data_IF_784969153009
#
_entry.id   IF_784969153009
#
_cell.length_a   1.000
_cell.length_b   1.000
_cell.length_c   1.000
_cell.angle_alpha   90.00
_cell.angle_beta   90.00
_cell.angle_gamma   90.00
#
_symmetry.space_group_name_H-M   'P 1'
#
loop_
_entity.id
_entity.type
_entity.pdbx_description
1 polymer ?
#
# COMPACT_ATOMS: atom_id res chain seq x y z
N UNK A 1 -14.42 32.63 32.17
CA UNK A 1 -14.01 32.45 31.15
C UNK A 1 -15.19 32.06 29.81
N UNK A 2 -15.58 32.48 28.75
CA UNK A 2 -16.69 32.83 28.72
C UNK A 2 -17.17 31.92 27.68
N UNK A 3 -18.27 31.79 28.23
CA UNK A 3 -19.03 30.52 27.20
C UNK A 3 -19.42 30.94 25.92
N UNK A 4 -19.38 32.10 25.66
CA UNK A 4 -20.11 32.73 23.81
C UNK A 4 -18.75 32.15 23.25
N UNK A 5 -17.11 32.65 23.66
CA UNK A 5 -15.93 31.94 23.39
C UNK A 5 -16.07 30.54 22.68
N UNK A 6 -16.50 29.62 23.60
CA UNK A 6 -16.31 28.38 23.39
C UNK A 6 -17.48 27.64 22.01
N UNK A 7 -18.52 28.69 22.45
CA UNK A 7 -19.69 28.39 21.34
C UNK A 7 -19.27 28.63 19.82
N UNK A 8 -18.45 30.00 19.70
CA UNK A 8 -17.95 30.57 18.15
C UNK A 8 -17.07 29.56 17.83
N UNK A 9 -15.96 29.40 18.79
CA UNK A 9 -14.76 27.88 18.04
C UNK A 9 -15.33 26.97 18.38
N UNK A 10 -16.74 26.26 18.47
CA UNK A 10 -17.12 24.97 18.19
C UNK A 10 -17.56 25.37 16.96
N UNK A 11 -18.51 26.33 16.54
CA UNK A 11 -19.04 26.59 15.74
C UNK A 11 -17.90 26.59 14.12
N UNK A 12 -16.55 27.33 14.27
CA UNK A 12 -16.01 27.63 13.33
C UNK A 12 -15.17 26.06 13.21
N UNK A 13 -14.74 25.59 14.23
CA UNK A 13 -14.08 23.74 13.75
C UNK A 13 -15.09 22.85 13.39
N UNK A 14 -16.57 22.97 13.80
CA UNK A 14 -17.45 22.37 12.87
C UNK A 14 -17.74 22.18 11.49
N UNK A 15 -17.43 23.98 10.96
CA UNK A 15 -17.54 24.30 9.73
C UNK A 15 -16.55 24.14 8.87
N UNK A 16 -15.14 24.01 9.43
CA UNK A 16 -14.46 23.74 8.94
C UNK A 16 -14.10 22.18 8.49
N UNK A 17 -14.34 21.12 9.74
CA UNK A 17 -14.64 19.95 9.18
C UNK A 17 -15.48 19.77 8.39
N UNK A 18 -16.35 19.89 8.51
CA UNK A 18 -17.79 20.19 7.37
C UNK A 18 -17.29 20.36 5.68
N UNK A 19 -16.85 21.49 5.67
CA UNK A 19 -15.70 21.84 4.43
C UNK A 19 -14.76 21.05 3.64
N UNK A 20 -14.34 20.55 4.90
CA UNK A 20 -12.84 19.88 4.91
C UNK A 20 -13.35 18.28 4.49
N UNK A 21 -14.47 17.97 4.66
CA UNK A 21 -15.40 16.60 4.05
C UNK A 21 -15.83 16.40 3.35
N UNK A 22 -16.64 18.01 2.91
CA UNK A 22 -17.15 18.27 1.48
C UNK A 22 -15.83 17.60 0.38
N UNK A 23 -14.83 18.48 0.55
CA UNK A 23 -14.12 18.86 -0.16
C UNK A 23 -13.27 17.09 -0.43
N UNK A 24 -12.77 16.39 0.55
CA UNK A 24 -12.41 15.08 0.44
C UNK A 24 -13.52 14.02 0.25
N UNK A 25 -14.93 14.16 -0.12
CA UNK A 25 -16.00 13.40 -0.32
C UNK A 25 -16.18 13.26 -1.67
N UNK A 26 -16.43 14.85 -1.78
CA UNK A 26 -16.97 14.92 -3.23
C UNK A 26 -16.33 14.61 -4.27
N UNK A 27 -14.97 14.65 -4.87
CA UNK A 27 -14.15 13.84 -5.81
C UNK A 27 -14.14 12.42 -6.21
N UNK A 28 -14.89 11.69 -4.75
CA UNK A 28 -14.72 10.15 -5.15
C UNK A 28 -16.16 10.01 -5.70
N UNK A 29 -17.27 10.92 -4.89
CA UNK A 29 -18.71 11.03 -5.31
C UNK A 29 -18.63 11.49 -6.99
N UNK A 30 -17.96 12.37 -7.62
CA UNK A 30 -17.77 13.16 -8.52
C UNK A 30 -16.89 11.76 -9.57
N UNK A 31 -16.11 11.07 -9.49
CA UNK A 31 -15.45 9.79 -9.64
C UNK A 31 -16.60 8.91 -10.08
N UNK A 32 -17.18 8.60 -9.46
CA UNK A 32 -18.46 7.39 -9.27
C UNK A 32 -19.37 7.68 -9.70
N UNK A 33 -19.96 9.40 -9.97
CA UNK A 33 -20.81 9.56 -10.97
C UNK A 33 -20.58 9.56 -12.40
N UNK A 34 -18.84 9.84 -12.62
CA UNK A 34 -18.41 9.99 -13.84
C UNK A 34 -18.59 8.38 -14.64
N UNK A 35 -18.17 7.26 -13.55
CA UNK A 35 -17.89 6.09 -14.01
C UNK A 35 -19.68 5.40 -15.00
N UNK A 36 -20.70 6.42 -14.36
CA UNK A 36 -22.12 5.80 -15.68
C UNK A 36 -22.13 7.18 -16.38
N UNK A 37 -21.42 8.09 -16.62
CA UNK A 37 -21.67 8.53 -17.89
C UNK A 37 -21.23 8.38 -18.89
N UNK A 38 -21.46 9.16 -20.49
CA UNK A 38 -20.77 9.55 -21.37
C UNK A 38 -19.54 10.23 -21.42
N UNK A 39 -18.88 10.70 -21.99
CA UNK A 39 -17.90 11.62 -22.75
C UNK A 39 -18.48 13.28 -22.91
N UNK A 40 -19.80 13.12 -23.57
CA UNK A 40 -20.46 14.13 -23.46
C UNK A 40 -21.08 15.18 -22.26
N UNK A 41 -21.58 13.92 -21.79
CA UNK A 41 -22.40 14.47 -20.11
C UNK A 41 -21.15 14.70 -18.72
N UNK A 42 -19.71 13.87 -19.14
CA UNK A 42 -18.89 14.43 -18.01
C UNK A 42 -18.78 15.90 -18.33
N UNK A 43 -18.66 15.96 -19.86
CA UNK A 43 -17.57 17.43 -19.94
C UNK A 43 -18.21 18.56 -20.27
N UNK A 44 -19.89 18.39 -20.98
CA UNK A 44 -20.55 19.48 -21.77
C UNK A 44 -21.97 19.62 -20.85
N UNK A 45 -22.84 18.48 -20.91
CA UNK A 45 -24.28 18.66 -20.58
C UNK A 45 -24.58 18.46 -19.22
N UNK A 46 -23.95 17.95 -18.32
CA UNK A 46 -23.66 17.51 -16.21
C UNK A 46 -22.74 17.04 -16.00
N UNK A 47 -21.49 17.64 -16.04
CA UNK A 47 -20.34 17.74 -15.24
C UNK A 47 -19.82 17.33 -13.54
N UNK A 48 -20.65 17.82 -13.39
CA UNK A 48 -21.12 18.16 -11.54
C UNK A 48 -21.91 16.99 -11.23
N UNK A 49 -22.84 17.23 -12.19
CA UNK A 49 -24.24 16.22 -11.42
C UNK A 49 -24.47 14.89 -11.72
N UNK A 50 -25.66 14.35 -11.13
CA UNK A 50 -25.91 12.87 -10.85
C UNK A 50 -26.00 12.36 -12.35
N UNK A 51 -25.51 10.93 -12.68
CA UNK A 51 -25.65 11.07 -14.08
C UNK A 51 -27.37 10.85 -14.39
N UNK A 52 -28.05 11.39 -16.03
CA UNK A 52 -29.01 11.43 -16.11
C UNK A 52 -29.27 9.99 -16.79
N UNK A 53 -28.60 9.15 -16.77
CA UNK A 53 -28.73 7.84 -16.97
C UNK A 53 -27.43 6.99 -16.64
N UNK A 54 -28.06 5.77 -16.45
CA UNK A 54 -26.86 4.73 -15.55
C UNK A 54 -26.34 3.88 -16.31
N UNK A 55 -24.94 4.13 -16.95
CA UNK A 55 -24.62 3.69 -17.82
C UNK A 55 -23.16 2.31 -17.17
N UNK A 56 -23.94 1.59 -16.95
CA UNK A 56 -23.68 -0.01 -16.52
C UNK A 56 -22.73 -0.58 -17.69
N UNK A 57 -22.17 0.03 -18.78
CA UNK A 57 -21.63 -0.77 -20.07
C UNK A 57 -20.65 -0.30 -19.56
N UNK A 58 -20.16 1.29 -19.15
CA UNK A 58 -18.85 1.61 -19.21
C UNK A 58 -17.48 0.52 -17.91
N UNK A 59 -18.79 -0.40 -17.61
CA UNK A 59 -18.02 -1.50 -16.36
C UNK A 59 -17.69 -2.16 -16.96
N UNK A 60 -18.46 -2.95 -17.98
CA UNK A 60 -18.18 -3.94 -19.21
C UNK A 60 -17.38 -3.90 -20.02
N UNK A 61 -17.13 -2.27 -20.48
CA UNK A 61 -16.28 -2.11 -21.36
C UNK A 61 -14.79 -2.06 -20.08
N UNK A 62 -14.76 -1.37 -19.58
CA UNK A 62 -13.87 -1.48 -18.45
C UNK A 62 -13.40 -3.03 -18.55
N UNK A 63 -13.82 -3.74 -17.67
CA UNK A 63 -13.93 -5.04 -17.43
C UNK A 63 -13.60 -6.49 -19.15
N UNK A 64 -13.77 -6.00 -19.55
CA UNK A 64 -13.84 -6.87 -20.56
C UNK A 64 -12.90 -6.68 -21.99
N UNK A 65 -13.59 -4.90 -22.54
CA UNK A 65 -12.57 -4.60 -23.62
C UNK A 65 -11.56 -3.90 -23.34
N UNK A 66 -11.32 -3.11 -22.18
CA UNK A 66 -9.95 -2.72 -21.41
C UNK A 66 -8.94 -3.64 -20.85
N UNK A 67 -8.79 -4.94 -20.72
CA UNK A 67 -8.42 -5.89 -20.06
C UNK A 67 -7.96 -5.36 -18.30
N UNK A 68 -8.86 -4.90 -17.88
CA UNK A 68 -8.90 -4.25 -16.51
C UNK A 68 -8.99 -5.56 -15.07
N UNK A 69 -9.75 -6.44 -16.00
CA UNK A 69 -9.57 -7.70 -15.58
C UNK A 69 -8.62 -8.63 -15.55
N UNK A 70 -7.36 -8.40 -15.88
CA UNK A 70 -6.22 -8.79 -16.18
C UNK A 70 -4.87 -7.92 -15.26
N UNK A 71 -4.90 -6.83 -15.34
CA UNK A 71 -4.27 -6.00 -14.84
C UNK A 71 -4.61 -6.41 -13.12
N UNK A 72 -6.21 -6.17 -12.81
CA UNK A 72 -6.58 -6.16 -11.57
C UNK A 72 -5.94 -7.65 -11.08
N UNK A 73 -6.11 -8.57 -11.69
CA UNK A 73 -5.15 -10.34 -11.11
C UNK A 73 -3.86 -10.52 -11.16
N UNK A 74 -3.40 -9.48 -11.96
CA UNK A 74 -1.89 -9.15 -11.62
C UNK A 74 -1.41 -8.27 -10.79
N UNK A 75 -2.30 -7.29 -9.86
CA UNK A 75 -1.86 -6.02 -8.89
C UNK A 75 -2.39 -7.11 -8.11
N UNK A 76 -3.09 -8.26 -7.54
CA UNK A 76 -3.75 -9.13 -6.51
C UNK A 76 -2.44 -9.89 -6.74
N UNK A 77 -2.28 -10.32 -7.44
CA UNK A 77 -1.16 -11.29 -7.35
C UNK A 77 0.62 -10.81 -6.91
N UNK A 78 0.77 -9.67 -7.28
CA UNK A 78 2.10 -9.22 -7.13
C UNK A 78 1.76 -8.51 -5.66
N UNK A 79 0.87 -7.79 -5.54
CA UNK A 79 0.99 -7.39 -3.73
C UNK A 79 0.45 -8.18 -2.96
N UNK A 80 0.23 -9.49 -2.99
CA UNK A 80 -0.41 -10.60 -2.11
C UNK A 80 1.87 -11.06 -1.92
N UNK A 81 2.07 -11.72 -3.33
CA UNK A 81 3.15 -12.03 -2.78
C UNK A 81 4.34 -11.11 -2.69
N UNK A 82 3.96 -9.72 -3.05
CA UNK A 82 5.15 -8.70 -2.15
C UNK A 82 4.93 -8.78 -0.46
N UNK A 83 3.57 -8.65 -0.32
CA UNK A 83 3.17 -8.73 1.46
C UNK A 83 4.21 -9.82 1.83
N UNK A 84 3.71 -10.83 1.47
CA UNK A 84 3.96 -12.19 2.20
C UNK A 84 5.64 -12.23 2.33
N UNK A 85 6.47 -12.00 1.20
CA UNK A 85 8.00 -12.37 1.22
C UNK A 85 8.16 -11.27 1.82
N UNK A 86 7.93 -9.99 1.75
CA UNK A 86 8.12 -8.78 2.55
C UNK A 86 8.26 -9.26 3.82
N UNK A 87 6.86 -9.72 4.78
CA UNK A 87 6.45 -9.48 5.64
C UNK A 87 7.34 -10.66 6.72
N UNK A 88 7.89 -11.76 5.81
CA UNK A 88 8.52 -13.16 6.34
C UNK A 88 9.74 -12.64 6.53
N UNK A 89 10.46 -12.14 5.48
CA UNK A 89 11.97 -11.66 5.29
C UNK A 89 12.12 -10.39 6.51
N UNK A 90 11.29 -9.79 6.44
CA UNK A 90 11.52 -8.34 7.44
C UNK A 90 11.36 -8.81 8.90
N UNK A 91 10.59 -9.98 9.68
CA UNK A 91 10.16 -10.23 10.84
C UNK A 91 11.45 -11.15 11.51
N UNK A 92 11.83 -11.84 10.72
CA UNK A 92 13.64 -12.69 10.47
C UNK A 92 14.26 -12.16 10.64
N UNK A 93 14.59 -10.86 9.87
CA UNK A 93 15.64 -10.15 9.90
C UNK A 93 15.73 -9.35 10.57
N UNK A 94 14.31 -8.79 11.41
CA UNK A 94 14.37 -7.46 12.49
C UNK A 94 14.33 -8.94 14.04
N UNK A 95 14.15 -10.08 13.86
CA UNK A 95 14.44 -10.84 14.97
C UNK A 95 15.88 -11.17 15.20
N UNK A 96 16.60 -11.26 14.30
CA UNK A 96 18.00 -11.25 14.24
C UNK A 96 19.03 -10.26 14.58
N UNK A 97 18.19 -9.25 14.28
CA UNK A 97 19.11 -8.15 14.92
C UNK A 97 18.39 -7.21 16.08
N UNK A 98 17.41 -7.44 16.21
CA UNK A 98 16.59 -6.98 17.90
C UNK A 98 16.96 -8.20 19.31
N UNK A 99 16.56 -9.13 18.66
CA UNK A 99 16.65 -10.39 19.83
C UNK A 99 18.28 -11.21 20.18
N UNK A 100 18.94 -11.38 19.10
CA UNK A 100 20.12 -12.07 18.84
C UNK A 100 21.46 -11.23 18.85
N UNK A 101 22.35 -11.54 20.14
CA UNK A 101 23.68 -10.84 20.02
C UNK A 101 24.84 -11.45 19.54
N UNK A 102 25.02 -10.53 18.64
CA UNK A 102 26.03 -10.83 17.32
C UNK A 102 26.83 -9.03 17.21
N UNK A 103 28.30 -9.29 16.75
CA UNK A 103 29.15 -8.07 16.67
C UNK A 103 28.86 -7.50 15.43
N UNK A 104 28.03 -7.56 14.33
CA UNK A 104 27.51 -6.61 13.37
C UNK A 104 26.05 -6.24 13.40
N UNK A 105 25.58 -6.66 14.74
CA UNK A 105 23.89 -6.54 14.68
C UNK A 105 23.66 -4.79 14.69
N UNK A 106 24.42 -3.82 14.87
CA UNK A 106 24.16 -2.33 15.17
C UNK A 106 24.43 -2.25 13.58
N UNK A 107 25.89 -2.07 13.22
CA UNK A 107 26.25 -1.66 11.86
C UNK A 107 25.00 -2.22 10.65
N UNK A 108 24.41 -3.45 11.24
CA UNK A 108 23.31 -3.94 10.02
C UNK A 108 22.23 -3.04 9.85
N UNK A 109 21.96 -2.86 10.94
CA UNK A 109 20.65 -2.45 11.20
C UNK A 109 21.10 -1.31 10.86
N UNK A 110 21.97 -0.16 10.96
CA UNK A 110 22.14 0.93 10.04
C UNK A 110 22.21 1.21 8.89
N UNK A 111 23.24 -0.05 8.14
CA UNK A 111 22.88 -0.17 7.19
C UNK A 111 21.57 -0.76 6.16
N UNK A 112 20.47 -1.19 6.75
CA UNK A 112 19.16 -1.50 6.50
C UNK A 112 18.60 -0.34 6.43
N UNK A 113 18.72 0.76 8.04
CA UNK A 113 17.80 1.91 7.43
C UNK A 113 18.14 3.02 6.94
N UNK A 114 19.75 3.45 6.37
CA UNK A 114 20.03 3.78 5.30
C UNK A 114 19.46 3.47 3.79
N UNK A 115 19.11 2.26 3.44
CA UNK A 115 18.24 1.89 2.46
C UNK A 115 16.59 2.87 2.24
N UNK A 116 16.23 2.63 3.52
CA UNK A 116 14.81 3.53 3.78
C UNK A 116 15.10 5.39 2.87
N UNK A 117 16.03 5.61 2.83
CA UNK A 117 16.28 7.03 2.35
C UNK A 117 17.09 6.85 0.64
N UNK A 118 17.25 6.10 0.10
CA UNK A 118 17.39 6.04 -1.21
C UNK A 118 15.95 6.39 -2.61
N UNK A 119 15.38 7.26 -3.01
CA UNK A 119 14.84 7.85 -3.65
C UNK A 119 14.53 6.51 -4.72
N UNK A 120 13.40 6.00 -4.63
CA UNK A 120 12.96 5.07 -5.93
C UNK A 120 13.51 5.06 -7.35
N UNK A 121 13.08 6.50 -7.18
CA UNK A 121 13.21 7.02 -8.89
C UNK A 121 14.98 7.06 -9.39
N UNK A 122 15.86 7.43 -8.72
CA UNK A 122 17.14 8.16 -9.25
C UNK A 122 17.79 6.23 -9.24
N UNK A 123 17.41 5.41 -9.25
CA UNK A 123 17.75 3.77 -9.55
C UNK A 123 17.08 3.11 -10.70
N UNK A 124 15.46 3.92 -10.89
CA UNK A 124 14.67 2.62 -12.16
C UNK A 124 15.57 2.23 -13.39
N UNK A 125 16.52 3.30 -14.07
CA UNK A 125 17.68 2.70 -14.93
C UNK A 125 18.80 1.47 -14.62
N UNK A 126 19.63 2.11 -13.17
CA UNK A 126 20.00 0.58 -12.67
C UNK A 126 19.10 -0.71 -12.47
N UNK A 127 17.89 -0.23 -12.01
CA UNK A 127 17.23 -1.60 -11.78
C UNK A 127 16.39 -2.45 -12.89
N UNK A 128 16.54 -1.70 -14.46
CA UNK A 128 16.02 -2.14 -15.62
C UNK A 128 17.51 -2.91 -15.84
N UNK A 129 18.53 -2.80 -16.05
CA UNK A 129 19.70 -3.33 -16.09
C UNK A 129 19.61 -4.52 -15.65
N UNK A 130 19.38 -4.85 -14.38
CA UNK A 130 19.56 -5.71 -12.63
C UNK A 130 18.78 -7.01 -13.58
N UNK A 131 17.08 -5.90 -13.81
CA UNK A 131 15.66 -7.17 -13.90
C UNK A 131 16.45 -7.67 -15.00
N UNK A 132 17.23 -7.61 -16.29
CA UNK A 132 17.79 -8.33 -17.24
C UNK A 132 18.70 -8.78 -17.03
N UNK A 133 20.20 -8.99 -16.20
CA UNK A 133 20.66 -9.05 -15.36
C UNK A 133 20.05 -10.71 -15.04
N UNK A 134 19.32 -10.52 -14.16
CA UNK A 134 18.60 -11.68 -13.34
C UNK A 134 18.17 -12.54 -14.02
N UNK A 135 17.81 -12.17 -15.62
CA UNK A 135 16.72 -13.03 -16.37
C UNK A 135 15.60 -12.95 -15.80
N UNK A 136 14.78 -12.13 -14.82
CA UNK A 136 13.58 -12.03 -14.74
C UNK A 136 12.50 -11.18 -15.55
N UNK A 137 13.17 -10.67 -16.55
CA UNK A 137 12.03 -9.74 -17.22
C UNK A 137 11.13 -10.60 -17.99
N UNK A 138 10.35 -9.53 -18.61
CA UNK A 138 9.39 -10.32 -18.70
C UNK A 138 8.26 -11.22 -17.76
N UNK A 139 8.16 -11.09 -16.51
CA UNK A 139 7.85 -11.95 -15.67
C UNK A 139 7.14 -11.44 -14.25
N UNK A 140 6.20 -11.21 -13.47
CA UNK A 140 5.68 -10.73 -12.42
C UNK A 140 7.02 -10.29 -11.69
N UNK A 141 7.88 -11.39 -11.38
CA UNK A 141 8.90 -11.67 -10.45
C UNK A 141 9.95 -9.82 -10.54
N UNK A 142 9.80 -9.41 -12.27
CA UNK A 142 10.38 -7.75 -12.52
C UNK A 142 10.18 -7.39 -11.60
N UNK A 143 8.69 -7.08 -11.08
CA UNK A 143 8.00 -5.74 -10.17
C UNK A 143 8.27 -6.47 -9.20
N UNK A 144 7.82 -7.92 -8.73
CA UNK A 144 7.71 -8.05 -7.13
C UNK A 144 8.67 -8.15 -6.10
N UNK A 145 10.00 -8.29 -6.82
CA UNK A 145 11.53 -8.49 -6.10
C UNK A 145 11.79 -6.38 -6.04
N UNK A 146 11.76 -5.99 -6.84
CA UNK A 146 11.83 -4.53 -6.90
C UNK A 146 11.07 -3.94 -5.51
N UNK A 147 9.87 -4.42 -4.89
CA UNK A 147 8.75 -4.00 -4.14
C UNK A 147 8.72 -4.39 -2.73
N UNK A 148 9.75 -6.00 -2.64
CA UNK A 148 9.99 -6.16 -1.93
C UNK A 148 11.23 -5.85 -1.63
N UNK A 149 12.25 -5.17 -1.91
CA UNK A 149 13.69 -4.85 -1.36
C UNK A 149 13.29 -3.54 -0.74
N UNK A 150 12.23 -2.59 -1.56
CA UNK A 150 12.04 -1.19 -1.08
C UNK A 150 11.15 -1.63 -0.07
N UNK A 151 10.22 -2.48 0.34
CA UNK A 151 9.38 -1.87 1.01
C UNK A 151 10.15 -2.84 2.55
N UNK A 152 11.29 -3.65 2.43
CA UNK A 152 11.75 -4.40 3.65
C UNK A 152 12.22 -3.67 4.69
N UNK A 153 13.42 -2.77 4.04
CA UNK A 153 13.76 -1.66 5.20
C UNK A 153 12.89 -1.35 6.29
N UNK A 154 12.19 -0.45 5.68
CA UNK A 154 10.66 -0.01 6.59
C UNK A 154 10.18 -1.04 7.54
N UNK A 155 9.68 -2.14 7.03
CA UNK A 155 8.85 -3.11 7.28
C UNK A 155 9.73 -3.89 8.67
N UNK A 156 11.22 -3.51 8.63
CA UNK A 156 12.54 -4.45 9.58
C UNK A 156 12.56 -3.22 10.41
N UNK A 157 12.30 -1.93 10.38
CA UNK A 157 12.12 -0.87 11.31
C UNK A 157 11.19 -1.08 12.17
N UNK A 158 9.73 -1.04 11.49
CA UNK A 158 8.82 -1.37 12.47
C UNK A 158 8.49 -2.39 13.01
N UNK A 159 9.04 -3.51 12.67
CA UNK A 159 9.19 -4.97 13.90
C UNK A 159 10.24 -4.64 14.73
N UNK A 160 11.69 -3.98 14.62
CA UNK A 160 12.67 -4.09 15.05
C UNK A 160 11.99 -3.39 16.68
N UNK A 161 11.48 -1.82 16.46
CA UNK A 161 11.00 -0.97 17.35
C UNK A 161 9.72 -1.49 18.41
N UNK A 162 8.72 -2.69 17.32
CA UNK A 162 7.93 -3.74 18.34
C UNK A 162 8.48 -4.88 18.81
N UNK A 163 9.60 -5.29 18.33
CA UNK A 163 9.83 -6.41 19.36
C UNK A 163 11.36 -5.85 20.66
N UNK A 164 11.58 -4.67 20.45
CA UNK A 164 12.54 -3.95 21.54
C UNK A 164 11.63 -3.76 22.21
N UNK A 165 10.02 -3.83 22.36
CA UNK A 165 9.39 -3.53 23.41
C UNK A 165 8.64 -4.58 24.50
N UNK A 166 8.51 -5.52 23.79
CA UNK A 166 8.51 -6.75 23.98
C UNK A 166 9.89 -7.11 25.36
N UNK A 167 9.28 -7.86 27.10
CA UNK A 167 10.12 -8.40 27.67
C UNK A 167 10.83 -9.58 27.19
N UNK A 168 12.44 -9.60 27.69
CA UNK A 168 13.35 -10.48 27.38
C UNK A 168 13.44 -11.22 27.89
N UNK A 169 12.27 -11.93 29.25
CA UNK A 169 12.55 -12.80 29.65
C UNK A 169 11.69 -14.22 29.58
N UNK A 170 10.87 -13.06 28.72
CA UNK A 170 10.21 -14.31 28.26
C UNK A 170 10.50 -15.78 27.23
N UNK A 171 11.56 -15.31 26.39
CA UNK A 171 12.23 -15.99 25.45
C UNK A 171 13.25 -17.11 26.64
N UNK A 172 14.42 -16.00 27.75
CA UNK A 172 15.07 -16.52 28.38
C UNK A 172 14.17 -17.78 29.13
N UNK A 173 13.02 -17.65 29.42
CA UNK A 173 12.35 -18.50 30.28
C UNK A 173 12.00 -19.84 29.91
N UNK A 174 11.48 -19.67 28.78
CA UNK A 174 11.72 -20.80 27.43
C UNK A 174 12.84 -21.28 26.66
N UNK A 175 13.85 -20.75 27.10
CA UNK A 175 14.76 -20.88 26.42
C UNK A 175 15.39 -22.05 28.21
N UNK A 176 15.08 -21.96 29.08
CA UNK A 176 15.89 -22.43 30.17
C UNK A 176 14.86 -23.89 30.31
N UNK A 177 13.87 -23.88 29.70
CA UNK A 177 12.85 -25.37 29.26
C UNK A 177 13.46 -25.53 28.62
N UNK A 178 14.47 -25.74 27.70
CA UNK A 178 14.84 -26.43 26.71
C UNK A 178 14.15 -26.32 25.40
N UNK A 179 13.77 -24.87 24.74
CA UNK A 179 12.72 -24.65 23.70
C UNK A 179 14.19 -24.04 22.41
N UNK A 180 14.03 -24.57 21.44
CA UNK A 180 14.98 -23.76 20.51
C UNK A 180 14.55 -22.58 20.27
N UNK A 181 15.52 -22.38 19.69
CA UNK A 181 15.61 -20.38 18.81
C UNK A 181 13.98 -20.44 18.03
N UNK A 182 13.97 -21.41 17.08
CA UNK A 182 12.63 -22.12 16.04
C UNK A 182 11.89 -21.69 16.80
N UNK A 183 12.07 -22.89 18.22
CA UNK A 183 10.39 -22.79 18.50
C UNK A 183 10.13 -21.51 19.70
N UNK A 184 10.86 -21.15 20.21
CA UNK A 184 10.98 -19.54 20.98
C UNK A 184 10.15 -18.64 19.83
N UNK A 185 10.59 -18.38 18.70
CA UNK A 185 10.38 -17.73 17.51
C UNK A 185 8.63 -18.14 16.80
N UNK A 186 8.78 -19.26 16.29
CA UNK A 186 7.47 -19.79 16.00
C UNK A 186 6.27 -19.35 16.83
N UNK A 187 6.48 -19.97 18.67
CA UNK A 187 5.55 -20.04 19.52
C UNK A 187 5.07 -19.26 20.67
N UNK A 188 6.43 -18.41 20.41
CA UNK A 188 5.90 -17.29 21.46
C UNK A 188 6.06 -15.69 20.40
N UNK A 189 7.06 -15.27 19.99
CA UNK A 189 7.31 -14.29 19.02
C UNK A 189 6.39 -13.73 17.87
N UNK A 190 6.37 -14.77 17.34
CA UNK A 190 5.37 -14.59 15.98
C UNK A 190 4.06 -14.69 16.44
N UNK A 191 2.89 -15.11 17.47
CA UNK A 191 1.83 -15.16 18.45
C UNK A 191 1.83 -13.68 18.57
N UNK A 192 3.03 -13.18 19.74
CA UNK A 192 2.95 -11.45 20.03
C UNK A 192 2.97 -10.30 19.42
N UNK A 193 3.48 -11.01 17.99
CA UNK A 193 4.06 -9.60 17.10
C UNK A 193 3.01 -9.32 15.96
N UNK A 194 1.58 -10.45 16.32
CA UNK A 194 0.72 -10.51 15.12
C UNK A 194 0.24 -9.00 15.00
N UNK A 195 -0.22 -8.12 16.24
CA UNK A 195 -0.55 -6.53 16.13
C UNK A 195 0.80 -6.19 15.12
N UNK A 196 1.77 -5.89 14.75
CA UNK A 196 2.54 -5.52 13.74
C UNK A 196 2.43 -6.12 12.63
N UNK A 197 2.60 -7.53 12.87
CA UNK A 197 2.10 -8.08 11.25
C UNK A 197 1.41 -7.47 10.66
N UNK A 198 0.18 -7.41 11.13
CA UNK A 198 -1.19 -6.86 10.30
C UNK A 198 -0.68 -5.30 10.05
N UNK A 199 -0.32 -4.79 10.26
CA UNK A 199 -0.23 -2.75 10.33
C UNK A 199 1.32 -2.81 9.07
N UNK A 200 2.37 -3.87 9.17
CA UNK A 200 3.06 -4.39 8.39
C UNK A 200 2.51 -4.92 6.77
N UNK A 201 1.68 -5.54 6.75
CA UNK A 201 0.93 -6.18 5.98
C UNK A 201 0.21 -5.19 5.17
N UNK A 202 -0.53 -4.06 6.04
CA UNK A 202 -1.18 -2.80 5.22
C UNK A 202 -0.55 -2.28 4.77
N UNK A 203 0.69 -1.15 5.47
CA UNK A 203 1.51 -0.94 4.70
C UNK A 203 2.52 -1.18 3.39
N UNK A 204 2.90 -2.56 3.55
CA UNK A 204 2.93 -2.95 2.00
C UNK A 204 2.39 -3.09 1.28
N UNK A 205 1.15 -3.87 1.44
CA UNK A 205 -0.10 -3.81 0.56
C UNK A 205 -0.45 -2.47 -0.57
N UNK A 206 -0.29 -1.51 0.50
CA UNK A 206 -1.22 0.02 -0.05
C UNK A 206 0.10 0.40 -0.77
N UNK A 207 1.28 0.52 -0.20
CA UNK A 207 2.83 0.33 -1.11
C UNK A 207 2.45 -0.33 -2.49
N UNK A 208 2.24 -1.50 -2.45
CA UNK A 208 2.36 -2.53 -3.35
C UNK A 208 1.26 -2.43 -4.71
N UNK A 209 -0.23 -2.08 -4.17
CA UNK A 209 -1.27 -1.75 -4.79
C UNK A 209 -1.38 -0.37 -5.83
N UNK A 210 0.03 0.26 -4.77
CA UNK A 210 -0.38 1.76 -5.77
C UNK A 210 0.82 2.15 -6.34
N UNK A 211 1.42 1.65 -6.31
CA UNK A 211 2.67 2.14 -7.10
C UNK A 211 2.83 1.57 -8.17
N UNK A 212 3.43 2.68 -9.13
CA UNK A 212 3.34 2.80 -10.51
C UNK A 212 4.53 2.71 -11.27
N UNK A 213 5.67 3.88 -10.88
CA UNK A 213 7.10 3.97 -11.33
C UNK A 213 7.96 2.27 -11.49
N UNK A 214 7.92 1.95 -11.18
CA UNK A 214 8.91 0.77 -10.83
C UNK A 214 8.34 0.08 -11.65
N UNK A 215 6.82 -0.43 -11.61
CA UNK A 215 5.84 -0.99 -12.55
C UNK A 215 5.99 -0.43 -14.08
N UNK A 216 5.67 0.97 -14.19
CA UNK A 216 6.28 1.14 -15.84
C UNK A 216 7.22 0.69 -16.21
N UNK A 217 8.40 1.00 -15.42
CA UNK A 217 9.91 1.18 -16.36
C UNK A 217 10.17 -0.71 -16.74
N UNK A 218 9.94 -1.38 -15.63
CA UNK A 218 10.62 -2.79 -15.46
C UNK A 218 9.03 -4.01 -16.47
N UNK A 219 7.99 -3.57 -16.71
CA UNK A 219 7.00 -4.27 -17.23
C UNK A 219 7.32 -4.09 -18.44
N UNK A 220 7.87 -4.66 -19.95
CA UNK A 220 7.15 -4.43 -21.08
C UNK A 220 6.23 -4.76 -21.79
N UNK A 221 5.44 -6.32 -21.87
CA UNK A 221 4.53 -7.18 -22.55
C UNK A 221 2.98 -6.19 -21.18
N UNK A 222 2.12 -5.84 -22.44
CA UNK A 222 0.76 -5.78 -21.89
C UNK A 222 0.30 -6.41 -20.84
N UNK A 223 0.30 -7.60 -21.29
CA UNK A 223 -0.27 -8.66 -20.22
C UNK A 223 0.15 -9.02 -18.68
N UNK A 224 1.14 -8.38 -18.79
CA UNK A 224 1.74 -8.63 -16.95
C UNK A 224 1.30 -6.86 -16.46
N UNK A 225 1.16 -6.00 -17.00
CA UNK A 225 0.73 -4.91 -16.38
C UNK A 225 -0.15 -4.96 -15.32
N UNK A 226 0.37 -4.22 -14.36
CA UNK A 226 -0.70 -4.00 -12.96
C UNK A 226 -1.27 -3.10 -13.19
N UNK A 227 -2.66 -2.88 -12.39
CA UNK A 227 -3.68 -2.37 -12.43
C UNK A 227 -3.24 -0.69 -12.86
N UNK A 228 -2.53 0.00 -11.77
CA UNK A 228 -2.19 1.57 -12.01
C UNK A 228 -1.38 1.71 -13.77
N UNK A 229 -0.90 0.48 -14.51
CA UNK A 229 0.14 1.01 -15.64
C UNK A 229 -1.13 0.91 -16.25
N UNK A 230 -2.38 0.00 -16.33
CA UNK A 230 -3.51 -0.63 -17.29
C UNK A 230 -4.42 1.02 -17.13
N UNK A 231 -4.63 1.43 -16.19
CA UNK A 231 -5.68 3.08 -16.06
C UNK A 231 -4.88 4.16 -17.08
N UNK A 232 -3.48 3.68 -17.43
CA UNK A 232 -2.72 4.96 -18.72
C UNK A 232 -3.32 4.55 -19.91
N UNK A 233 -3.37 3.28 -19.88
CA UNK A 233 -3.66 2.83 -21.42
C UNK A 233 -5.19 3.34 -21.70
N UNK A 234 -5.84 3.90 -21.09
CA UNK A 234 -7.26 4.60 -21.53
C UNK A 234 -7.29 5.45 -22.08
N UNK A 235 -5.73 6.48 -22.47
CA UNK A 235 -5.87 7.52 -23.56
C UNK A 235 -5.53 6.76 -24.73
N UNK A 236 -6.68 6.93 -25.42
CA UNK A 236 -6.18 6.51 -26.92
C UNK A 236 -5.62 7.63 -27.63
N UNK A 237 -4.90 7.14 -28.60
CA UNK A 237 -4.68 8.36 -29.70
C UNK A 237 -5.39 9.58 -30.11
N UNK A 238 -6.82 9.31 -30.32
CA UNK A 238 -7.60 10.37 -30.95
C UNK A 238 -8.98 10.71 -29.96
N UNK A 239 -8.96 9.69 -28.93
CA UNK A 239 -10.46 9.42 -28.10
C UNK A 239 -9.79 8.74 -26.51
N UNK A 240 -9.84 9.20 -25.63
CA UNK A 240 -10.23 8.33 -24.65
C UNK A 240 -11.77 8.40 -23.61
N UNK A 241 -12.32 7.14 -23.66
CA UNK A 241 -13.54 6.38 -22.74
C UNK A 241 -13.21 6.51 -21.56
N UNK A 242 -13.72 8.02 -21.08
CA UNK A 242 -13.79 8.84 -19.09
C UNK A 242 -14.59 8.11 -18.84
N UNK A 243 -16.00 7.55 -19.24
CA UNK A 243 -16.35 6.75 -18.84
C UNK A 243 -16.25 5.64 -18.39
N UNK A 244 -15.49 4.69 -19.02
CA UNK A 244 -15.23 3.67 -18.64
C UNK A 244 -13.51 3.92 -18.43
N UNK A 245 -13.11 4.63 -18.37
CA UNK A 245 -12.00 5.11 -17.21
C UNK A 245 -12.15 5.01 -15.94
N UNK A 246 -13.31 5.91 -15.66
CA UNK A 246 -13.93 6.44 -14.58
C UNK A 246 -14.18 5.18 -13.63
N UNK A 247 -14.74 4.00 -14.31
CA UNK A 247 -15.45 3.06 -13.88
C UNK A 247 -14.19 2.08 -13.90
N UNK A 248 -12.93 2.09 -14.72
CA UNK A 248 -11.74 1.39 -13.95
C UNK A 248 -11.57 2.00 -12.91
N UNK A 249 -11.18 3.06 -12.44
CA UNK A 249 -11.02 3.99 -11.10
C UNK A 249 -11.77 3.44 -9.87
N UNK A 250 -13.30 3.28 -9.97
CA UNK A 250 -14.09 3.12 -8.81
C UNK A 250 -13.66 1.39 -8.83
N UNK A 251 -13.44 0.60 -9.57
CA UNK A 251 -13.13 -0.59 -9.56
C UNK A 251 -11.68 -0.42 -9.35
N UNK A 252 -10.69 -0.23 -8.79
CA UNK A 252 -9.24 0.00 -8.34
C UNK A 252 -9.59 0.24 -6.98
N UNK A 253 -10.58 1.23 -6.59
CA UNK A 253 -10.25 1.66 -5.16
C UNK A 253 -11.15 0.96 -4.32
N UNK A 254 -11.65 -0.05 -5.22
CA UNK A 254 -12.30 -0.73 -3.59
C UNK A 254 -11.71 -1.77 -3.14
N UNK A 255 -10.16 -2.42 -3.12
CA UNK A 255 -9.39 -3.03 -2.47
C UNK A 255 -9.15 -2.13 -1.00
N UNK A 256 -8.71 -0.97 -1.64
CA UNK A 256 -7.87 0.19 -0.43
C UNK A 256 -9.00 0.06 0.52
N UNK A 257 -10.39 0.49 -0.22
CA UNK A 257 -11.65 0.96 0.58
C UNK A 257 -11.65 -0.28 1.12
N UNK A 258 -12.22 -1.39 1.19
CA UNK A 258 -12.26 -2.61 2.02
C UNK A 258 -11.13 -2.69 3.05
N UNK A 259 -10.10 -2.54 2.55
CA UNK A 259 -9.34 -3.05 3.39
C UNK A 259 -9.01 -1.33 4.75
N UNK A 260 -9.26 -0.41 4.47
CA UNK A 260 -9.38 0.55 5.05
C UNK A 260 -10.74 0.06 6.48
N UNK A 261 -12.07 -0.25 6.11
CA UNK A 261 -13.03 -0.67 6.91
C UNK A 261 -12.96 -1.81 7.55
N UNK A 262 -11.95 -2.79 6.93
CA UNK A 262 -11.74 -3.69 7.97
C UNK A 262 -10.79 -3.10 8.56
N UNK A 263 -9.71 -2.52 8.80
CA UNK A 263 -8.22 -2.24 9.40
C UNK A 263 -8.15 -0.98 9.71
N UNK A 264 -9.44 0.13 9.67
CA UNK A 264 -9.24 1.18 10.46
C UNK A 264 -8.58 1.82 11.69
N UNK A 265 -9.06 0.79 12.55
CA UNK A 265 -8.39 0.92 13.94
C UNK A 265 -7.14 0.18 13.95
N UNK A 266 -6.67 -0.23 13.01
CA UNK A 266 -4.92 -1.07 13.56
C UNK A 266 -4.66 0.19 12.44
N UNK A 267 -4.92 0.82 11.53
CA UNK A 267 -3.82 1.87 11.00
C UNK A 267 -3.91 3.05 11.77
N UNK A 268 -5.01 3.37 12.13
CA UNK A 268 -4.73 4.22 13.55
C UNK A 268 -4.09 4.42 14.17
N UNK A 269 -4.00 2.83 15.26
CA UNK A 269 -2.97 2.45 16.05
C UNK A 269 -1.47 2.71 15.60
N UNK A 270 -0.88 1.94 14.09
CA UNK A 270 -0.31 2.02 13.79
C UNK A 270 0.58 3.33 13.90
N UNK A 271 -0.24 4.47 13.15
CA UNK A 271 0.05 5.96 12.76
C UNK A 271 0.56 6.16 13.98
N UNK A 272 -0.31 6.34 15.14
CA UNK A 272 -0.41 6.81 16.54
C UNK A 272 1.11 6.52 17.20
N UNK A 273 1.66 5.44 17.05
CA UNK A 273 2.96 4.47 17.77
C UNK A 273 4.15 5.17 16.62
N UNK A 274 3.62 5.37 14.97
CA UNK A 274 4.77 6.05 14.73
C UNK A 274 5.17 7.10 15.16
N UNK A 275 3.92 7.97 15.26
CA UNK A 275 4.03 9.59 16.05
C UNK A 275 4.90 9.50 17.45
N UNK A 276 4.66 8.81 18.41
CA UNK A 276 5.17 8.35 19.94
C UNK A 276 7.01 8.57 19.45
N UNK A 277 7.45 8.04 18.40
CA UNK A 277 8.93 7.86 18.54
C UNK A 277 9.86 9.15 18.24
N UNK A 278 8.93 10.73 17.97
CA UNK A 278 9.62 11.53 17.93
C UNK A 278 9.69 12.41 19.41
N UNK A 279 9.49 11.90 20.78
CA UNK A 279 9.37 12.17 21.70
C UNK A 279 10.79 12.11 22.45
#
# INVERSE_FOLDING_TARGET
MDKKSGKISCLVTYSALGLYTVLSVYPLLWMIFNSFKNNEEIFSTNPFGIPTEFRFINYVKAWFEYDVVQYFSNSVFVTVATVFLTVCLAIMFAYAIARMDWKLSGAVKTYVSVGMFIPAQIILIPLVILVKDLHVNDTLLSVILPYVAFQTPFIITIFYGYLRQLPVEMEEAAAMDGASIYSIFLKIILPLVKPAIVSCALFTMLFSWNEFMIALVVIAKKELNTLPIGLVKFQGQFSTDWGAMAASLVISSIPTILLYLAFSQQIEKAVAAGSSIKG
#
